data_IF_646383076053
#
_entry.id   IF_646383076053
#
_cell.length_a   1.000
_cell.length_b   1.000
_cell.length_c   1.000
_cell.angle_alpha   90.00
_cell.angle_beta   90.00
_cell.angle_gamma   90.00
#
_symmetry.space_group_name_H-M   'P 1'
#
loop_
_entity.id
_entity.type
_entity.pdbx_description
1 polymer ?
#
# COMPACT_ATOMS: atom_id res chain seq x y z
N UNK A 1 -9.35 16.43 67.99
CA UNK A 1 -10.29 17.33 67.27
C UNK A 1 -9.77 18.34 66.00
N UNK A 2 -9.66 18.03 65.06
CA UNK A 2 -9.82 19.18 63.84
C UNK A 2 -9.03 20.54 63.93
N UNK A 3 -7.90 20.60 62.92
CA UNK A 3 -7.54 21.79 62.19
C UNK A 3 -8.28 23.41 62.40
N UNK A 4 -7.46 24.10 61.47
CA UNK A 4 -6.50 24.50 60.69
C UNK A 4 -5.36 26.07 61.12
N UNK A 5 -4.18 25.55 60.30
CA UNK A 5 -3.59 26.70 60.35
C UNK A 5 -3.27 26.42 58.89
N UNK A 6 -3.33 27.95 57.74
CA UNK A 6 -2.85 28.12 56.62
C UNK A 6 -1.28 28.30 56.04
N UNK A 7 -0.85 27.47 55.09
CA UNK A 7 -0.08 27.99 54.01
C UNK A 7 -0.51 28.09 52.71
N UNK A 8 0.21 29.27 52.09
CA UNK A 8 -0.24 29.49 50.71
C UNK A 8 0.89 28.88 49.61
N UNK A 9 0.50 28.87 48.94
CA UNK A 9 1.47 27.91 47.56
C UNK A 9 2.34 28.94 46.97
N UNK A 10 3.88 28.66 46.72
CA UNK A 10 4.25 29.69 45.64
C UNK A 10 3.96 29.54 44.18
N UNK A 11 4.37 31.07 43.53
CA UNK A 11 3.82 31.58 42.50
C UNK A 11 4.54 30.72 41.57
N UNK A 12 3.80 30.08 40.38
CA UNK A 12 4.25 29.51 39.57
C UNK A 12 5.22 30.56 38.36
N UNK A 13 6.91 30.58 38.17
CA UNK A 13 7.11 31.03 36.90
C UNK A 13 6.76 30.49 35.97
N UNK A 14 6.76 31.12 34.64
CA UNK A 14 6.53 30.73 33.86
C UNK A 14 7.74 30.63 33.22
N UNK A 15 8.03 29.89 32.21
CA UNK A 15 9.35 29.56 31.90
C UNK A 15 9.91 30.48 30.98
N UNK A 16 10.92 31.10 30.34
CA UNK A 16 11.83 31.63 29.52
C UNK A 16 11.44 30.96 28.40
N UNK A 17 11.14 31.08 27.13
CA UNK A 17 10.83 30.72 26.09
C UNK A 17 12.39 31.12 25.63
N UNK A 18 13.32 30.51 25.19
CA UNK A 18 14.23 30.66 24.70
C UNK A 18 14.41 30.48 22.85
N UNK A 19 15.09 31.10 22.44
CA UNK A 19 14.66 31.05 20.95
C UNK A 19 16.18 30.37 20.25
N UNK A 20 16.00 29.36 18.96
CA UNK A 20 17.24 29.45 18.23
C UNK A 20 17.44 30.49 17.43
N UNK A 21 18.33 30.51 17.09
CA UNK A 21 19.30 31.27 15.58
C UNK A 21 18.30 31.06 14.55
N UNK A 22 18.09 29.81 14.31
CA UNK A 22 16.42 29.33 13.34
C UNK A 22 15.04 30.15 13.34
N UNK A 23 14.84 30.81 14.21
CA UNK A 23 13.69 30.93 14.83
C UNK A 23 12.97 30.54 15.11
N UNK A 24 13.24 29.15 16.11
CA UNK A 24 12.16 27.99 17.04
C UNK A 24 12.69 28.64 18.24
N UNK A 25 11.41 28.50 18.95
CA UNK A 25 11.07 28.69 20.37
C UNK A 25 10.95 27.55 21.13
N UNK A 26 11.50 26.84 21.97
CA UNK A 26 11.78 26.24 23.05
C UNK A 26 11.14 26.12 24.25
N UNK A 27 10.52 25.45 25.19
CA UNK A 27 9.93 25.56 26.62
C UNK A 27 11.10 25.77 27.34
N UNK A 28 12.47 25.22 27.39
CA UNK A 28 13.55 25.00 27.95
C UNK A 28 14.82 25.05 27.46
N UNK A 29 15.89 25.44 28.42
CA UNK A 29 17.09 25.91 27.66
C UNK A 29 17.52 24.25 27.26
N UNK A 30 17.63 23.44 27.86
CA UNK A 30 18.07 21.99 27.39
C UNK A 30 17.13 21.41 26.25
N UNK A 31 16.28 22.03 25.62
CA UNK A 31 14.96 21.63 24.94
C UNK A 31 16.21 22.33 23.59
N UNK A 32 16.40 23.74 23.58
CA UNK A 32 17.42 24.42 22.65
C UNK A 32 18.51 23.78 22.14
N UNK A 33 19.48 23.31 23.63
CA UNK A 33 20.83 22.71 23.45
C UNK A 33 20.72 21.45 22.91
N UNK A 34 20.08 20.36 23.36
CA UNK A 34 19.62 19.08 22.22
C UNK A 34 18.69 19.66 20.77
N UNK A 35 18.15 20.47 20.51
CA UNK A 35 18.14 21.21 18.95
C UNK A 35 19.22 21.19 18.28
N UNK A 36 20.32 22.47 18.87
CA UNK A 36 21.57 22.62 18.27
C UNK A 36 22.23 22.18 18.08
N UNK A 37 22.75 20.63 19.07
CA UNK A 37 23.55 19.42 18.57
C UNK A 37 23.12 18.49 17.59
N UNK A 38 21.70 18.35 17.73
CA UNK A 38 20.99 17.36 16.31
C UNK A 38 21.29 18.48 15.32
N UNK A 39 21.79 19.47 15.10
CA UNK A 39 21.44 20.14 13.91
C UNK A 39 22.24 22.07 14.18
N UNK A 40 23.21 21.62 13.63
CA UNK A 40 24.26 22.60 13.52
C UNK A 40 23.74 23.89 12.42
N UNK A 41 23.48 24.68 13.09
CA UNK A 41 22.77 26.29 12.38
C UNK A 41 23.39 26.82 11.88
N UNK A 42 23.93 27.56 10.88
CA UNK A 42 24.69 28.51 10.01
C UNK A 42 24.55 29.89 10.74
N UNK A 43 25.70 30.47 11.21
CA UNK A 43 25.79 31.75 12.35
C UNK A 43 25.81 32.51 10.50
N UNK A 44 24.94 33.71 10.51
CA UNK A 44 25.59 34.75 9.90
C UNK A 44 25.35 35.81 10.52
N UNK A 45 25.98 37.10 9.88
CA UNK A 45 26.13 38.01 11.04
C UNK A 45 25.23 39.60 10.44
N UNK A 46 24.88 39.90 11.97
CA UNK A 46 23.89 41.42 12.35
C UNK A 46 23.32 42.16 11.23
N UNK A 47 22.43 43.21 11.48
CA UNK A 47 22.38 44.22 12.65
C UNK A 47 21.02 44.36 13.46
N UNK A 48 21.19 45.89 14.39
CA UNK A 48 20.14 45.91 15.22
C UNK A 48 19.06 46.67 15.39
N UNK A 49 18.19 46.79 16.15
CA UNK A 49 16.98 47.97 16.88
C UNK A 49 15.34 48.15 15.80
N UNK A 50 14.91 47.56 16.37
CA UNK A 50 13.72 48.85 16.66
C UNK A 50 11.98 48.31 17.14
N UNK A 51 11.68 48.59 17.84
CA UNK A 51 10.18 48.84 18.64
C UNK A 51 9.41 49.00 17.66
N UNK A 52 7.43 48.80 17.29
CA UNK A 52 6.88 48.57 18.87
C UNK A 52 5.43 48.26 18.73
N UNK A 53 4.72 47.98 19.89
CA UNK A 53 3.56 47.87 20.16
C UNK A 53 2.10 47.70 19.66
N UNK A 54 1.64 46.54 19.77
CA UNK A 54 -0.05 46.25 20.64
C UNK A 54 -0.61 47.18 20.90
N UNK A 55 -1.86 47.25 21.56
CA UNK A 55 -2.91 46.09 21.21
C UNK A 55 -4.43 46.36 20.69
N UNK A 56 -5.81 45.76 20.73
CA UNK A 56 -6.11 44.44 21.34
C UNK A 56 -7.76 45.34 21.81
N UNK A 57 -8.63 43.99 21.93
CA UNK A 57 -9.81 44.87 22.70
C UNK A 57 -11.20 44.36 21.49
N UNK A 58 -12.18 43.96 21.89
CA UNK A 58 -12.98 42.77 22.67
C UNK A 58 -14.84 42.73 22.05
N UNK A 59 -14.91 41.82 22.36
CA UNK A 59 -16.40 41.24 22.00
C UNK A 59 -17.48 42.08 22.33
N UNK A 60 -18.68 41.94 21.83
CA UNK A 60 -19.97 41.96 22.70
C UNK A 60 -21.14 41.20 21.90
N UNK A 61 -21.46 40.12 22.36
CA UNK A 61 -22.99 39.34 22.11
C UNK A 61 -24.30 40.60 22.24
N UNK A 62 -25.35 40.64 21.32
CA UNK A 62 -26.57 40.58 22.27
C UNK A 62 -27.95 40.04 21.02
N UNK A 63 -28.82 39.52 21.65
CA UNK A 63 -30.08 38.75 21.43
C UNK A 63 -31.37 39.41 20.46
N UNK A 64 -31.91 38.95 19.67
CA UNK A 64 -33.50 38.61 20.08
C UNK A 64 -34.67 40.03 20.17
N UNK A 65 -35.63 39.25 19.09
CA UNK A 65 -37.29 39.76 19.08
C UNK A 65 -37.89 39.11 17.91
N UNK A 66 -39.18 38.83 18.05
CA UNK A 66 -40.51 38.37 16.84
C UNK A 66 -41.10 39.66 16.51
N UNK A 67 -41.89 39.17 15.39
CA UNK A 67 -43.05 39.19 15.21
C UNK A 67 -44.21 38.82 14.11
N UNK A 68 -44.94 38.28 14.61
CA UNK A 68 -46.28 37.80 13.97
C UNK A 68 -46.93 37.70 12.56
N UNK A 69 -46.76 35.94 12.16
CA UNK A 69 -47.90 35.79 11.35
C UNK A 69 -48.77 36.56 9.96
N UNK A 70 -48.78 35.79 9.50
CA UNK A 70 -50.33 35.80 8.46
C UNK A 70 -50.29 34.25 7.86
N UNK A 71 -51.30 33.55 7.49
CA UNK A 71 -51.58 32.64 6.59
C UNK A 71 -52.77 32.79 6.00
N UNK A 72 -52.37 32.21 4.39
CA UNK A 72 -53.90 31.59 4.24
C UNK A 72 -53.28 30.02 3.71
N UNK A 73 -54.48 29.03 4.03
CA UNK A 73 -54.52 27.90 3.90
C UNK A 73 -55.27 27.43 2.23
N UNK A 74 -54.41 26.77 1.62
CA UNK A 74 -54.97 25.72 0.10
C UNK A 74 -53.85 24.43 0.55
N UNK A 75 -55.21 23.68 0.64
CA UNK A 75 -55.13 22.08 0.57
C UNK A 75 -54.96 21.91 -1.14
N UNK A 76 -53.55 21.22 -0.89
CA UNK A 76 -53.07 20.12 -2.60
C UNK A 76 -52.74 19.32 -1.71
N UNK A 77 -53.32 17.91 -1.85
CA UNK A 77 -52.22 16.61 -1.47
C UNK A 77 -51.72 16.20 -2.85
N UNK A 78 -50.46 16.50 -2.65
CA UNK A 78 -49.26 15.92 -3.40
C UNK A 78 -48.61 14.72 -2.32
N UNK A 79 -49.57 13.74 -2.39
CA UNK A 79 -48.65 11.95 -2.36
C UNK A 79 -46.82 12.85 -2.51
N UNK A 80 -46.09 12.91 -1.73
CA UNK A 80 -45.26 12.81 -1.85
C UNK A 80 -44.49 11.58 -1.35
N UNK A 81 -44.21 10.55 -2.33
CA UNK A 81 -43.43 9.16 -2.27
C UNK A 81 -41.85 9.90 -1.30
N UNK A 82 -42.03 9.69 -0.71
CA UNK A 82 -40.59 9.64 0.38
C UNK A 82 -39.96 8.91 -0.45
N UNK A 83 -38.88 9.34 -1.54
CA UNK A 83 -37.90 8.39 -1.72
C UNK A 83 -36.78 8.00 -0.65
N UNK A 84 -36.98 6.29 -0.42
CA UNK A 84 -35.95 6.04 0.64
C UNK A 84 -34.93 6.37 0.17
N UNK A 85 -34.15 7.16 1.11
CA UNK A 85 -32.92 7.52 1.09
C UNK A 85 -31.85 6.32 0.60
N UNK A 86 -31.36 6.25 -0.44
CA UNK A 86 -30.08 5.14 -0.83
C UNK A 86 -29.62 5.00 0.48
N UNK A 87 -29.19 3.55 0.33
CA UNK A 87 -28.55 3.02 1.79
C UNK A 87 -27.51 3.01 1.20
N UNK A 88 -26.99 3.73 2.17
CA UNK A 88 -25.27 4.25 2.39
C UNK A 88 -25.07 3.74 3.79
N UNK A 89 -23.46 3.41 3.59
CA UNK A 89 -22.79 2.26 4.03
C UNK A 89 -22.77 2.91 5.92
N UNK A 90 -23.04 1.90 6.56
CA UNK A 90 -23.29 1.59 8.35
C UNK A 90 -22.52 0.89 8.73
N UNK A 91 -21.80 1.20 9.89
CA UNK A 91 -20.69 -0.04 10.39
C UNK A 91 -20.95 0.48 11.80
N UNK A 92 -20.79 -0.40 13.01
CA UNK A 92 -20.70 -0.14 14.48
C UNK A 92 -19.29 -0.14 15.02
N UNK A 93 -18.78 -0.72 14.55
CA UNK A 93 -16.95 -0.73 14.58
C UNK A 93 -16.35 0.75 14.32
N UNK A 94 -16.29 1.73 15.22
CA UNK A 94 -16.20 2.62 15.07
C UNK A 94 -14.56 2.81 14.65
N UNK A 95 -13.90 1.76 13.96
CA UNK A 95 -12.43 1.91 13.62
C UNK A 95 -12.47 1.64 12.34
N UNK A 96 -13.70 1.52 11.68
CA UNK A 96 -14.00 1.25 10.48
C UNK A 96 -14.65 1.90 9.51
N UNK A 97 -15.56 3.36 10.19
CA UNK A 97 -15.81 4.33 9.72
C UNK A 97 -15.26 4.76 8.75
N UNK A 98 -13.86 5.02 8.56
CA UNK A 98 -13.36 5.60 7.51
C UNK A 98 -13.38 5.39 6.04
N UNK A 99 -13.91 3.71 6.23
CA UNK A 99 -14.47 3.36 4.69
C UNK A 99 -15.32 3.42 4.38
N UNK A 100 -16.31 4.53 5.07
CA UNK A 100 -17.69 5.32 4.33
C UNK A 100 -17.21 6.44 3.50
N UNK A 101 -15.83 7.26 3.55
CA UNK A 101 -15.63 8.02 2.63
C UNK A 101 -15.59 8.51 1.62
N UNK A 102 -16.99 9.17 0.85
CA UNK A 102 -16.66 8.86 -0.11
C UNK A 102 -17.23 7.81 -1.22
N UNK A 103 -17.68 7.03 -0.36
CA UNK A 103 -19.04 6.12 -0.70
C UNK A 103 -20.59 6.35 -0.84
N UNK A 104 -21.34 7.02 -1.68
CA UNK A 104 -22.61 7.23 -2.19
C UNK A 104 -23.29 6.13 -2.07
N UNK A 105 -24.32 5.55 -3.34
CA UNK A 105 -25.17 4.64 -2.77
C UNK A 105 -24.68 3.52 -3.39
N UNK A 106 -25.43 2.57 -2.72
CA UNK A 106 -25.55 0.94 -2.80
C UNK A 106 -25.75 0.84 -4.19
N UNK A 107 -24.82 0.21 -5.26
CA UNK A 107 -24.65 -0.22 -6.22
C UNK A 107 -25.54 -1.97 -6.06
N UNK A 108 -24.23 -2.50 -5.36
CA UNK A 108 -24.72 -3.87 -5.38
C UNK A 108 -23.75 -4.58 -3.92
N UNK A 109 -24.91 -5.89 -3.49
CA UNK A 109 -24.20 -6.69 -2.47
C UNK A 109 -23.60 -7.97 -3.08
N UNK A 110 -22.49 -8.22 -2.95
CA UNK A 110 -22.15 -9.67 -3.63
C UNK A 110 -21.78 -10.44 -2.20
N UNK A 111 -22.47 -11.30 -2.19
CA UNK A 111 -22.41 -12.61 -1.17
C UNK A 111 -21.43 -13.70 -1.78
N UNK A 112 -20.57 -13.85 -1.15
CA UNK A 112 -19.28 -15.44 -1.00
C UNK A 112 -19.59 -16.52 -1.26
N UNK A 113 -21.07 -16.73 -0.42
CA UNK A 113 -21.50 -17.98 -0.44
C UNK A 113 -22.34 -17.99 -1.27
N UNK A 114 -23.32 -16.85 -2.54
CA UNK A 114 -24.21 -17.18 -3.18
C UNK A 114 -23.22 -17.03 -4.63
N UNK A 115 -21.79 -16.76 -4.74
CA UNK A 115 -20.77 -16.67 -6.06
C UNK A 115 -20.35 -18.07 -5.93
N UNK A 116 -20.84 -18.09 -7.66
CA UNK A 116 -20.81 -19.50 -8.14
C UNK A 116 -19.14 -19.24 -9.33
N UNK A 117 -18.86 -20.54 -9.27
CA UNK A 117 -17.21 -20.32 -10.01
C UNK A 117 -17.32 -19.87 -11.56
N UNK A 118 -16.75 -19.27 -12.36
CA UNK A 118 -16.56 -19.77 -13.81
C UNK A 118 -15.81 -21.11 -13.70
N UNK A 119 -16.27 -21.32 -15.02
CA UNK A 119 -16.13 -23.30 -15.92
C UNK A 119 -14.66 -23.10 -16.49
N UNK A 120 -13.82 -21.72 -16.93
CA UNK A 120 -12.47 -21.47 -17.02
C UNK A 120 -11.59 -21.91 -15.96
N UNK A 121 -10.38 -22.98 -15.67
CA UNK A 121 -9.36 -23.50 -14.76
C UNK A 121 -8.98 -22.60 -14.27
N UNK A 122 -8.48 -21.95 -13.09
CA UNK A 122 -6.93 -20.99 -13.19
C UNK A 122 -5.83 -22.24 -13.01
N UNK A 123 -4.48 -21.86 -13.64
CA UNK A 123 -3.56 -22.30 -13.88
C UNK A 123 -2.39 -21.64 -13.50
N UNK A 124 -1.33 -21.91 -13.12
CA UNK A 124 0.50 -21.33 -13.22
C UNK A 124 0.87 -21.82 -14.15
N UNK A 125 0.28 -22.64 -14.72
CA UNK A 125 1.44 -23.47 -16.34
C UNK A 125 1.23 -22.40 -17.23
N UNK A 126 0.74 -21.45 -17.61
CA UNK A 126 0.20 -20.53 -18.76
C UNK A 126 1.33 -19.44 -18.85
N UNK A 127 2.36 -19.96 -17.85
CA UNK A 127 3.44 -18.73 -17.78
C UNK A 127 2.93 -17.18 -17.12
N UNK A 128 3.89 -16.49 -17.45
CA UNK A 128 3.72 -15.27 -16.79
C UNK A 128 5.15 -14.20 -17.41
N UNK A 129 4.96 -12.88 -17.77
CA UNK A 129 5.43 -12.33 -18.33
C UNK A 129 5.90 -11.10 -17.51
N UNK A 130 7.23 -10.75 -17.25
CA UNK A 130 7.21 -9.30 -16.68
C UNK A 130 7.25 -7.72 -17.32
N UNK A 131 6.14 -7.32 -16.92
CA UNK A 131 5.25 -6.10 -17.44
C UNK A 131 6.57 -4.78 -17.18
N UNK A 132 7.15 -4.54 -16.46
CA UNK A 132 7.89 -3.67 -15.27
C UNK A 132 8.21 -4.34 -14.31
N UNK A 133 9.41 -3.32 -14.06
CA UNK A 133 9.86 -3.72 -12.36
C UNK A 133 10.47 -2.12 -11.59
N UNK A 134 10.66 -1.63 -10.76
CA UNK A 134 11.49 -0.48 -10.25
C UNK A 134 11.52 -0.27 -8.52
N UNK A 135 12.82 0.23 -8.26
CA UNK A 135 12.98 0.37 -6.83
C UNK A 135 12.78 2.13 -6.62
N UNK A 136 11.94 2.48 -5.01
CA UNK A 136 11.38 3.45 -4.43
C UNK A 136 12.61 3.89 -4.00
N UNK A 137 13.59 5.09 -4.27
CA UNK A 137 14.51 5.97 -3.90
C UNK A 137 13.72 6.98 -2.26
N UNK A 138 14.99 6.56 -1.18
CA UNK A 138 14.74 7.45 -0.39
C UNK A 138 15.20 8.70 -0.56
N UNK A 139 14.14 9.85 -0.92
CA UNK A 139 14.53 11.37 -1.59
C UNK A 139 12.98 11.88 -1.34
N UNK A 140 13.09 13.40 -0.78
CA UNK A 140 12.55 14.07 -0.51
C UNK A 140 11.11 14.20 -1.80
N UNK A 141 11.92 14.32 -2.88
CA UNK A 141 11.01 14.33 -4.27
C UNK A 141 10.41 13.19 -4.58
N UNK A 142 9.85 12.54 -4.94
CA UNK A 142 9.03 11.15 -5.49
C UNK A 142 9.77 10.48 -6.38
N UNK A 143 10.80 9.49 -5.87
CA UNK A 143 11.91 9.32 -7.36
C UNK A 143 12.04 7.69 -6.75
N UNK A 144 12.29 6.76 -8.28
CA UNK A 144 12.11 5.82 -8.84
C UNK A 144 13.28 5.60 -9.33
N UNK A 145 14.11 4.20 -9.42
CA UNK A 145 15.24 3.77 -10.11
C UNK A 145 14.44 2.60 -10.86
N UNK A 146 14.15 2.71 -12.41
CA UNK A 146 14.02 1.61 -13.40
C UNK A 146 14.49 1.17 -14.37
N UNK A 147 14.90 -0.27 -14.27
CA UNK A 147 14.49 -1.20 -13.72
C UNK A 147 13.97 -1.65 -11.94
N UNK A 148 15.25 -0.77 -11.58
CA UNK A 148 15.15 -0.73 -10.17
C UNK A 148 15.99 -2.33 -9.84
N UNK A 149 16.27 -2.88 -8.44
CA UNK A 149 16.95 -3.84 -7.95
C UNK A 149 16.24 -4.66 -7.07
N UNK A 150 16.09 -5.93 -7.30
CA UNK A 150 15.46 -6.29 -5.79
C UNK A 150 16.87 -6.56 -4.95
N UNK A 151 17.25 -6.73 -3.58
CA UNK A 151 18.39 -6.90 -3.08
C UNK A 151 18.37 -7.99 -3.04
N UNK A 152 19.74 -9.16 -2.76
CA UNK A 152 20.50 -9.82 -2.86
C UNK A 152 20.44 -10.46 -1.46
N UNK A 153 19.55 -11.52 -1.32
CA UNK A 153 19.48 -12.59 -0.18
C UNK A 153 20.88 -12.61 0.20
N UNK A 154 21.28 -12.29 1.66
CA UNK A 154 22.74 -12.26 1.97
C UNK A 154 22.57 -12.51 3.58
N UNK A 155 22.83 -13.94 4.05
CA UNK A 155 22.45 -14.53 5.11
C UNK A 155 23.63 -13.72 5.94
N UNK A 156 23.65 -13.64 7.55
CA UNK A 156 24.35 -13.45 8.74
C UNK A 156 24.66 -14.72 9.17
N UNK A 157 25.69 -15.07 9.52
CA UNK A 157 26.09 -16.32 10.50
C UNK A 157 25.26 -16.09 12.04
N UNK A 158 24.49 -16.87 12.24
CA UNK A 158 23.40 -17.49 13.24
C UNK A 158 24.06 -18.37 14.68
N UNK A 159 23.57 -17.91 16.04
CA UNK A 159 22.49 -16.67 16.32
C UNK A 159 22.88 -15.50 16.06
N UNK A 160 22.17 -14.87 16.09
CA UNK A 160 22.08 -13.19 16.01
C UNK A 160 21.28 -12.92 16.62
N UNK A 161 21.48 -11.44 17.78
CA UNK A 161 20.09 -10.98 18.02
C UNK A 161 20.10 -9.70 16.73
N UNK A 162 18.70 -9.45 16.58
CA UNK A 162 18.27 -8.19 15.65
C UNK A 162 17.24 -7.79 16.59
N UNK A 163 17.57 -5.93 16.23
CA UNK A 163 16.20 -5.32 16.91
C UNK A 163 15.37 -5.23 16.76
N UNK A 164 14.03 -4.92 17.68
CA UNK A 164 12.79 -5.04 16.93
C UNK A 164 12.60 -3.85 15.45
N UNK A 165 11.24 -4.19 14.85
CA UNK A 165 11.10 -3.05 13.83
C UNK A 165 10.93 -1.84 14.39
N UNK A 166 11.48 -0.46 14.24
CA UNK A 166 11.39 0.94 14.08
C UNK A 166 11.07 2.02 13.07
N UNK A 167 10.90 3.28 13.48
CA UNK A 167 10.64 4.01 12.76
C UNK A 167 9.42 4.03 11.52
N UNK A 168 9.22 4.74 10.95
CA UNK A 168 8.47 4.43 9.74
C UNK A 168 8.23 3.87 8.74
N UNK A 169 7.37 2.73 9.23
CA UNK A 169 7.02 1.41 7.83
C UNK A 169 5.73 2.10 7.00
N UNK A 170 6.14 1.87 5.40
CA UNK A 170 5.18 1.75 4.43
C UNK A 170 3.86 0.71 4.55
N UNK A 171 2.74 1.01 4.02
CA UNK A 171 1.23 -0.18 4.26
C UNK A 171 1.11 0.05 3.14
N UNK A 172 1.21 0.84 2.51
CA UNK A 172 1.33 0.97 0.89
C UNK A 172 2.20 2.14 0.52
N UNK A 173 3.51 1.50 0.10
CA UNK A 173 4.69 2.85 -0.32
C UNK A 173 4.32 3.41 -1.54
N UNK A 174 3.46 3.18 -2.59
CA UNK A 174 3.33 4.22 -3.78
C UNK A 174 2.07 5.19 -2.82
N UNK A 175 1.03 4.37 -1.69
CA UNK A 175 -0.13 5.51 -2.32
C UNK A 175 0.63 6.79 -0.98
N UNK A 176 1.15 6.34 -0.59
CA UNK A 176 2.13 7.19 0.63
C UNK A 176 3.18 8.59 0.25
N UNK A 177 3.94 7.92 -1.35
CA UNK A 177 4.38 9.19 -2.44
C UNK A 177 3.69 9.79 -3.39
N UNK A 178 2.77 8.88 -3.85
CA UNK A 178 1.69 9.15 -5.00
C UNK A 178 0.28 9.46 -4.60
N UNK A 179 -0.15 9.97 -3.42
CA UNK A 179 -1.38 9.54 -2.86
C UNK A 179 -2.43 9.58 -3.90
N UNK A 180 -2.36 10.59 -5.07
CA UNK A 180 -3.47 10.83 -5.83
C UNK A 180 -3.58 9.86 -7.28
N UNK A 181 -2.45 9.24 -7.34
CA UNK A 181 -2.38 8.07 -8.19
C UNK A 181 -1.45 6.82 -8.07
N UNK A 182 -1.84 6.12 -7.03
CA UNK A 182 -0.71 5.12 -6.64
C UNK A 182 -0.02 4.01 -7.96
N UNK A 183 -0.61 4.04 -9.08
CA UNK A 183 -0.39 3.46 -9.88
C UNK A 183 0.40 4.21 -10.98
N UNK A 184 0.04 5.09 -11.09
CA UNK A 184 1.09 6.16 -11.97
C UNK A 184 2.63 5.75 -12.24
N UNK A 185 3.11 5.77 -10.89
CA UNK A 185 4.65 4.96 -11.34
C UNK A 185 4.87 3.43 -11.78
N UNK A 186 3.77 2.84 -11.85
CA UNK A 186 4.14 1.85 -13.09
C UNK A 186 3.68 1.63 -14.50
N UNK A 187 3.00 2.93 -14.70
CA UNK A 187 3.31 3.44 -16.20
C UNK A 187 4.56 4.09 -16.63
N UNK A 188 5.08 5.25 -15.61
CA UNK A 188 6.01 5.65 -16.00
C UNK A 188 6.74 4.11 -16.04
N UNK A 189 7.33 3.11 -15.63
CA UNK A 189 8.70 2.00 -15.36
C UNK A 189 8.37 1.02 -16.44
N UNK A 190 6.97 1.00 -16.91
CA UNK A 190 6.58 0.49 -18.46
C UNK A 190 7.16 1.13 -19.21
N UNK A 191 7.16 2.57 -19.39
CA UNK A 191 7.82 2.92 -20.63
C UNK A 191 8.80 2.83 -20.71
N UNK A 192 9.46 2.79 -19.85
CA UNK A 192 10.65 2.78 -19.86
C UNK A 192 11.44 1.18 -20.36
N UNK A 193 11.05 0.53 -19.83
CA UNK A 193 11.15 -1.32 -20.05
C UNK A 193 10.11 -1.73 -20.83
N UNK A 194 9.21 -1.38 -21.38
CA UNK A 194 8.71 -1.85 -22.08
C UNK A 194 7.91 -0.62 -22.98
N UNK A 195 8.79 -0.20 -23.92
CA UNK A 195 8.01 0.95 -24.82
C UNK A 195 7.12 0.58 -25.59
N UNK A 196 5.81 0.91 -25.82
CA UNK A 196 4.82 0.93 -26.44
C UNK A 196 3.86 -0.30 -26.29
N UNK A 197 4.50 -0.73 -25.19
CA UNK A 197 3.31 -1.86 -24.44
C UNK A 197 1.84 -1.06 -24.07
N UNK A 198 0.89 -1.99 -24.30
CA UNK A 198 -0.37 -1.48 -23.92
C UNK A 198 -1.53 -2.13 -23.30
N UNK A 199 -2.02 -1.54 -22.06
CA UNK A 199 -3.09 -1.97 -20.96
C UNK A 199 -4.34 -2.20 -21.94
N UNK A 200 -4.47 -1.96 -23.23
CA UNK A 200 -6.21 -2.56 -23.81
C UNK A 200 -6.42 -3.78 -24.03
N UNK A 201 -5.47 -4.94 -23.88
CA UNK A 201 -5.36 -6.18 -23.77
C UNK A 201 -5.57 -6.96 -22.14
N UNK A 202 -5.27 -5.72 -21.12
CA UNK A 202 -5.70 -5.98 -19.46
C UNK A 202 -6.84 -5.82 -19.19
N UNK A 203 -7.37 -7.01 -18.68
CA UNK A 203 -8.51 -7.01 -17.69
C UNK A 203 -8.55 -6.84 -16.47
N UNK A 204 -7.86 -6.74 -15.59
CA UNK A 204 -7.70 -6.21 -14.34
C UNK A 204 -5.66 -6.36 -13.96
N UNK A 205 -6.06 -4.56 -13.56
CA UNK A 205 -4.80 -4.40 -12.88
C UNK A 205 -5.20 -4.19 -11.29
N UNK A 206 -4.51 -5.00 -10.97
CA UNK A 206 -4.25 -4.98 -9.20
C UNK A 206 -2.78 -5.06 -8.47
N UNK A 207 -3.17 -4.98 -7.06
CA UNK A 207 -2.07 -5.20 -6.01
C UNK A 207 -2.30 -7.02 -5.62
N UNK A 208 -1.45 -7.08 -5.71
CA UNK A 208 -1.16 -8.68 -4.28
C UNK A 208 -1.82 -8.76 -3.68
N UNK A 209 -1.87 -7.87 -2.93
CA UNK A 209 -2.67 -7.65 -1.32
C UNK A 209 -3.88 -7.57 -1.29
N UNK A 210 -4.22 -6.79 -2.56
CA UNK A 210 -5.60 -6.69 -2.85
C UNK A 210 -6.39 -7.59 -3.20
N UNK A 211 -5.73 -8.78 -4.08
CA UNK A 211 -6.16 -10.11 -4.90
C UNK A 211 -6.60 -11.12 -3.85
N UNK A 212 -5.43 -10.99 -2.56
CA UNK A 212 -5.09 -11.73 -1.85
C UNK A 212 -6.48 -11.83 -0.74
N UNK A 213 -6.79 -10.26 -0.63
CA UNK A 213 -8.19 -9.78 0.16
C UNK A 213 -9.73 -10.65 -0.48
N UNK A 214 -9.37 -10.26 -1.78
CA UNK A 214 -10.88 -10.82 -2.53
C UNK A 214 -10.58 -12.19 -2.37
N UNK A 215 -9.74 -13.21 -3.03
CA UNK A 215 -9.13 -14.06 -2.74
C UNK A 215 -10.08 -15.25 -1.19
N UNK A 216 -9.28 -14.38 -0.08
CA UNK A 216 -10.05 -14.63 1.36
C UNK A 216 -11.52 -14.59 1.31
N UNK A 217 -12.18 -13.46 0.70
CA UNK A 217 -13.14 -13.34 0.61
C UNK A 217 -13.62 -14.53 -0.15
N UNK A 218 -13.66 -14.97 -1.20
CA UNK A 218 -14.39 -16.04 -1.91
C UNK A 218 -14.13 -17.53 -1.12
N UNK A 219 -12.73 -17.77 -0.40
CA UNK A 219 -12.43 -18.56 1.21
C UNK A 219 -13.32 -18.70 1.76
N UNK A 220 -14.14 -17.59 2.07
CA UNK A 220 -15.12 -17.61 3.44
C UNK A 220 -13.70 -17.30 4.70
N UNK A 221 -12.92 -17.07 4.52
CA UNK A 221 -11.79 -17.05 5.47
C UNK A 221 -11.81 -15.64 6.17
N UNK A 222 -11.54 -16.05 7.67
CA UNK A 222 -11.72 -14.89 8.47
C UNK A 222 -10.34 -14.54 8.17
N UNK A 223 -11.11 -12.63 8.15
CA UNK A 223 -10.12 -11.42 7.34
C UNK A 223 -10.89 -10.10 8.34
N UNK A 224 -9.80 -9.32 8.33
CA UNK A 224 -10.41 -8.04 8.70
C UNK A 224 -10.96 -7.47 7.52
N UNK A 225 -11.66 -6.15 8.10
CA UNK A 225 -12.42 -5.58 7.16
C UNK A 225 -11.18 -4.35 5.64
N UNK A 226 -11.85 -4.34 4.93
CA UNK A 226 -10.89 -3.84 3.48
C UNK A 226 -12.10 -2.84 2.90
N UNK A 227 -11.37 -2.02 2.19
CA UNK A 227 -11.62 -1.15 1.42
C UNK A 227 -11.00 -0.81 0.28
N UNK A 228 -11.45 -1.03 -0.75
CA UNK A 228 -10.93 -0.99 -2.75
C UNK A 228 -11.64 0.40 -2.96
N UNK A 229 -10.76 0.94 -3.72
CA UNK A 229 -11.53 1.87 -4.93
C UNK A 229 -11.37 1.51 -6.54
N UNK A 230 -12.62 1.48 -6.86
CA UNK A 230 -12.05 0.75 -8.36
C UNK A 230 -12.56 1.68 -9.07
N UNK A 231 -11.93 1.32 -10.25
CA UNK A 231 -12.18 2.10 -11.79
C UNK A 231 -12.29 1.22 -12.85
N UNK A 232 -12.94 1.53 -13.88
CA UNK A 232 -12.71 1.30 -15.08
C UNK A 232 -12.26 2.15 -16.22
N UNK A 233 -10.96 1.80 -17.13
CA UNK A 233 -10.96 2.65 -18.17
C UNK A 233 -10.49 1.31 -18.97
N UNK A 234 -11.68 1.72 -20.04
CA UNK A 234 -12.53 1.28 -21.42
C UNK A 234 -12.73 -0.39 -20.54
N UNK A 235 -12.29 -1.48 -21.20
CA UNK A 235 -12.55 -2.83 -20.46
C UNK A 235 -11.49 -3.07 -18.94
N UNK A 236 -10.64 -2.86 -18.93
CA UNK A 236 -9.64 -2.79 -17.89
C UNK A 236 -10.40 -2.14 -16.42
N UNK A 237 -10.65 -3.54 -15.38
CA UNK A 237 -10.60 -2.55 -14.00
C UNK A 237 -9.35 -2.35 -13.03
N UNK A 238 -9.32 -1.66 -12.85
CA UNK A 238 -7.97 -1.02 -11.84
C UNK A 238 -8.33 -0.69 -10.49
N UNK A 239 -7.77 -1.42 -9.31
CA UNK A 239 -8.57 -1.79 -8.21
C UNK A 239 -7.12 -1.42 -6.90
N UNK A 240 -7.77 0.22 -6.97
CA UNK A 240 -6.70 0.66 -6.21
C UNK A 240 -6.63 0.32 -4.10
N UNK A 241 -5.70 0.18 -3.72
CA UNK A 241 -5.85 -0.40 -2.47
C UNK A 241 -6.13 0.59 -1.84
N UNK A 242 -7.33 1.07 -0.57
CA UNK A 242 -7.27 2.04 -0.17
C UNK A 242 -7.07 1.48 1.79
N UNK A 243 -6.13 2.23 2.52
CA UNK A 243 -5.71 1.75 3.58
C UNK A 243 -6.33 3.18 4.06
N UNK A 244 -6.65 3.17 5.92
CA UNK A 244 -6.84 4.61 6.63
C UNK A 244 -5.05 5.26 6.54
N UNK A 245 -4.71 4.57 6.94
CA UNK A 245 -2.96 5.25 6.53
C UNK A 245 -2.24 4.57 5.98
N UNK A 246 -1.41 5.14 4.80
CA UNK A 246 -0.31 4.85 3.76
C UNK A 246 0.66 4.33 4.92
N UNK A 247 1.39 5.37 5.62
CA UNK A 247 2.37 4.63 6.18
C UNK A 247 2.05 4.48 8.56
N UNK A 248 2.70 4.04 8.55
CA UNK A 248 2.45 3.69 10.20
C UNK A 248 4.03 4.19 10.77
N UNK A 249 3.95 4.08 12.15
CA UNK A 249 5.09 4.68 12.77
C UNK A 249 5.38 3.65 14.13
N UNK A 250 5.91 2.96 14.36
CA UNK A 250 6.45 1.65 14.61
C UNK A 250 7.29 1.83 16.02
N UNK A 251 7.11 2.25 17.15
CA UNK A 251 8.09 2.55 18.42
C UNK A 251 8.54 1.12 18.94
N UNK A 252 8.93 0.22 18.26
CA UNK A 252 10.17 -0.65 19.20
C UNK A 252 9.38 -1.84 20.43
N UNK A 253 8.17 -1.62 20.27
CA UNK A 253 7.50 -1.83 21.67
C UNK A 253 7.58 -3.23 21.25
N UNK A 254 6.38 -4.00 22.55
CA UNK A 254 5.72 -5.15 22.80
C UNK A 254 5.08 -6.07 21.99
N UNK A 255 4.43 -5.06 21.24
CA UNK A 255 3.62 -5.48 19.66
C UNK A 255 4.38 -5.59 18.62
N UNK A 256 5.40 -4.88 18.13
CA UNK A 256 6.20 -5.37 17.19
C UNK A 256 6.75 -6.21 16.76
N UNK A 257 6.88 -6.67 15.84
CA UNK A 257 7.48 -7.96 15.01
C UNK A 257 9.48 -7.74 14.84
N UNK A 258 9.76 -8.28 14.14
CA UNK A 258 11.09 -8.04 13.60
C UNK A 258 11.24 -8.32 12.23
N UNK A 259 10.65 -8.51 11.32
CA UNK A 259 10.57 -8.66 9.97
C UNK A 259 11.07 -7.68 8.80
N UNK A 260 11.14 -6.43 9.15
CA UNK A 260 12.01 -5.36 8.22
C UNK A 260 13.21 -5.50 9.01
N UNK A 261 13.74 -5.44 9.99
CA UNK A 261 14.91 -5.33 10.88
C UNK A 261 15.53 -6.84 10.34
N UNK A 262 14.91 -7.76 10.32
CA UNK A 262 15.12 -9.19 9.47
C UNK A 262 15.81 -8.71 8.24
N UNK A 263 15.01 -8.61 7.45
CA UNK A 263 15.00 -8.36 6.35
C UNK A 263 16.13 -7.17 6.03
N UNK A 264 16.16 -5.72 6.57
CA UNK A 264 17.33 -5.38 6.28
C UNK A 264 18.99 -5.77 6.49
N UNK A 265 18.92 -6.98 7.43
CA UNK A 265 20.26 -7.56 8.23
C UNK A 265 20.42 -8.26 7.16
N UNK A 266 19.87 -9.46 6.91
CA UNK A 266 19.85 -10.40 6.01
C UNK A 266 19.80 -10.27 4.52
N UNK A 267 19.91 -9.10 4.07
CA UNK A 267 19.80 -8.80 2.34
C UNK A 267 21.18 -7.64 1.87
N UNK A 268 21.61 -7.02 0.49
CA UNK A 268 22.31 -6.29 0.76
C UNK A 268 21.65 -5.72 -0.98
N UNK A 269 21.36 -4.51 -0.90
CA UNK A 269 21.38 -4.12 -2.19
C UNK A 269 22.59 -3.64 -2.76
N UNK A 270 22.78 -4.07 -4.32
CA UNK A 270 23.09 -3.41 -5.32
C UNK A 270 24.00 -2.70 -5.60
N UNK A 271 25.26 -2.26 -5.99
CA UNK A 271 26.27 -1.04 -5.75
C UNK A 271 25.40 -0.10 -6.44
N UNK A 272 25.00 1.27 -5.88
CA UNK A 272 24.49 2.55 -6.61
C UNK A 272 22.85 2.40 -6.52
N UNK A 273 22.52 1.35 -5.29
CA UNK A 273 21.07 1.36 -5.12
C UNK A 273 21.02 0.74 -3.55
N UNK A 274 22.33 1.78 -2.88
CA UNK A 274 22.12 2.04 -1.43
C UNK A 274 21.24 3.00 -1.12
N UNK A 275 20.05 4.08 -1.61
CA UNK A 275 19.55 4.39 -1.19
C UNK A 275 17.99 3.74 -1.52
N UNK A 276 18.10 2.88 -1.98
CA UNK A 276 16.49 2.16 -2.44
C UNK A 276 15.69 2.03 -1.32
N UNK A 277 14.42 1.29 -1.33
CA UNK A 277 13.76 1.56 0.57
C UNK A 277 12.37 0.26 -0.26
N UNK A 278 12.45 -0.09 -1.50
CA UNK A 278 11.12 -1.07 -1.75
C UNK A 278 11.28 -1.23 -3.19
N UNK A 279 11.24 -2.80 -3.92
CA UNK A 279 11.68 -3.00 -4.56
C UNK A 279 10.27 -3.55 -5.49
N UNK A 280 9.68 -3.08 -6.52
CA UNK A 280 8.28 -3.78 -6.89
C UNK A 280 8.38 -4.56 -8.35
N UNK A 281 7.65 -5.21 -8.41
CA UNK A 281 7.59 -6.13 -9.71
C UNK A 281 6.10 -5.79 -10.57
N UNK A 282 5.77 -6.20 -11.88
CA UNK A 282 4.41 -6.47 -12.40
C UNK A 282 4.38 -7.48 -13.28
N UNK A 283 3.39 -8.37 -13.06
CA UNK A 283 3.52 -9.97 -14.18
C UNK A 283 2.34 -9.45 -14.78
N UNK A 284 2.26 -10.14 -15.89
CA UNK A 284 1.06 -10.17 -16.47
C UNK A 284 1.02 -11.88 -16.30
N UNK A 285 -0.24 -11.88 -15.97
CA UNK A 285 -0.32 -13.73 -16.54
C UNK A 285 -1.86 -13.58 -16.20
N UNK A 286 -2.72 -15.18 -16.91
CA UNK A 286 -4.25 -15.65 -17.00
C UNK A 286 -4.43 -15.96 -15.81
N UNK A 287 -5.85 -15.28 -15.42
CA UNK A 287 -6.31 -16.18 -13.78
C UNK A 287 -7.95 -16.39 -14.43
N UNK A 288 -8.26 -17.37 -14.76
CA UNK A 288 -9.56 -18.13 -14.81
C UNK A 288 -10.47 -17.33 -16.42
N UNK A 289 -9.73 -16.86 -17.42
CA UNK A 289 -10.25 -16.50 -18.36
C UNK A 289 -9.69 -14.85 -18.21
N UNK A 290 -9.62 -14.32 -17.33
CA UNK A 290 -9.03 -12.71 -17.36
C UNK A 290 -7.34 -12.64 -17.28
N UNK A 291 -7.03 -11.90 -18.11
CA UNK A 291 -5.73 -11.06 -17.60
C UNK A 291 -5.23 -10.37 -16.85
N UNK A 292 -4.55 -10.43 -16.07
CA UNK A 292 -4.12 -9.67 -14.98
C UNK A 292 -2.90 -8.84 -14.80
N UNK A 293 -2.87 -7.92 -14.45
CA UNK A 293 -1.27 -6.77 -14.55
C UNK A 293 -1.49 -7.09 -12.91
N UNK A 294 -0.48 -7.98 -12.47
CA UNK A 294 -0.59 -7.92 -10.84
C UNK A 294 0.89 -7.10 -10.23
N UNK A 295 0.44 -6.35 -9.50
CA UNK A 295 1.79 -5.52 -8.91
C UNK A 295 2.19 -6.06 -7.85
N UNK A 296 3.39 -6.58 -7.20
CA UNK A 296 3.70 -6.79 -5.89
C UNK A 296 5.34 -6.20 -5.55
N UNK A 297 5.85 -6.24 -4.09
CA UNK A 297 6.68 -5.57 -3.73
C UNK A 297 7.44 -7.38 -3.54
N UNK A 298 9.09 -7.05 -3.88
CA UNK A 298 9.68 -8.43 -3.83
C UNK A 298 10.99 -8.57 -2.76
N UNK A 299 10.73 -9.01 -1.61
CA UNK A 299 11.90 -8.62 -0.33
C UNK A 299 13.06 -8.93 -0.94
N UNK A 300 13.27 -9.97 -2.01
CA UNK A 300 14.76 -10.53 -1.78
C UNK A 300 14.87 -11.49 -3.34
N UNK A 301 16.30 -11.48 -3.98
CA UNK A 301 16.45 -12.63 -5.14
C UNK A 301 17.43 -13.83 -4.10
N UNK A 302 17.00 -14.64 -4.32
CA UNK A 302 17.83 -15.63 -3.86
C UNK A 302 19.00 -16.50 -5.14
N UNK A 303 20.13 -16.53 -4.69
CA UNK A 303 20.85 -17.60 -6.06
C UNK A 303 21.30 -18.77 -5.38
N UNK A 304 21.11 -19.81 -5.55
CA UNK A 304 21.39 -21.49 -5.11
C UNK A 304 22.99 -21.76 -5.98
N UNK A 305 23.36 -21.35 -4.80
CA UNK A 305 24.93 -21.85 -5.57
C UNK A 305 24.98 -23.47 -6.11
N UNK A 306 24.22 -24.23 -5.80
CA UNK A 306 24.34 -25.10 -6.09
C UNK A 306 23.16 -26.08 -7.36
N UNK A 307 22.60 -24.98 -7.96
CA UNK A 307 22.12 -24.83 -9.24
C UNK A 307 23.14 -24.09 -10.41
N UNK A 308 24.02 -24.93 -10.93
CA UNK A 308 24.46 -24.63 -12.46
C UNK A 308 23.11 -24.39 -13.14
N UNK A 309 23.24 -23.42 -14.03
CA UNK A 309 22.08 -23.27 -15.01
C UNK A 309 22.63 -24.35 -16.02
N UNK A 310 22.16 -25.77 -16.53
CA UNK A 310 22.33 -26.36 -17.57
C UNK A 310 22.00 -26.08 -18.79
N UNK A 311 23.09 -25.83 -19.52
CA UNK A 311 23.10 -25.06 -21.06
C UNK A 311 22.20 -25.56 -21.83
N UNK A 312 20.81 -26.13 -21.67
CA UNK A 312 19.78 -26.59 -22.36
C UNK A 312 18.58 -25.41 -22.32
N UNK A 313 18.70 -24.79 -21.51
CA UNK A 313 17.94 -23.26 -21.53
C UNK A 313 18.44 -22.01 -22.11
N UNK A 314 19.59 -22.32 -22.94
CA UNK A 314 19.79 -21.17 -23.79
C UNK A 314 18.98 -20.91 -25.00
N UNK A 315 18.01 -20.07 -24.23
CA UNK A 315 17.14 -19.12 -25.37
C UNK A 315 16.84 -18.34 -24.70
N UNK A 316 17.32 -17.24 -24.12
CA UNK A 316 17.10 -16.04 -23.92
C UNK A 316 18.26 -15.28 -22.71
N UNK A 317 19.36 -15.68 -23.22
CA UNK A 317 20.79 -15.23 -22.71
C UNK A 317 21.25 -13.97 -23.54
N UNK A 318 20.23 -13.15 -23.52
CA UNK A 318 21.09 -11.90 -23.96
C UNK A 318 20.22 -10.56 -23.29
N UNK A 319 20.93 -10.40 -22.40
CA UNK A 319 21.35 -9.27 -21.15
C UNK A 319 22.47 -9.36 -20.77
N UNK A 320 23.89 -9.74 -21.62
CA UNK A 320 25.09 -8.92 -21.04
C UNK A 320 25.25 -7.68 -20.29
N UNK A 321 25.47 -7.23 -18.73
CA UNK A 321 25.63 -6.12 -18.23
C UNK A 321 26.25 -5.09 -19.00
N UNK A 322 24.89 -4.61 -18.97
CA UNK A 322 24.80 -2.55 -19.29
C UNK A 322 25.82 -2.29 -18.19
N UNK A 323 27.00 -1.78 -18.14
CA UNK A 323 27.60 -0.63 -17.25
C UNK A 323 26.95 0.31 -16.99
N UNK A 324 26.44 1.16 -15.19
CA UNK A 324 25.97 1.85 -15.43
C UNK A 324 26.06 3.22 -15.53
N UNK A 325 25.77 3.25 -16.67
CA UNK A 325 25.51 4.58 -17.53
C UNK A 325 24.98 5.17 -16.75
N UNK A 326 25.30 6.93 -16.01
CA UNK A 326 24.49 7.94 -15.78
C UNK A 326 23.65 8.41 -16.62
N UNK A 327 22.56 7.48 -17.26
CA UNK A 327 21.77 8.09 -18.45
C UNK A 327 20.82 9.18 -17.95
N UNK A 328 20.41 10.22 -18.75
CA UNK A 328 19.37 11.96 -18.31
C UNK A 328 18.64 10.86 -17.31
N UNK A 329 17.91 12.06 -16.17
CA UNK A 329 16.84 12.03 -15.89
C UNK A 329 15.83 11.77 -16.76
N UNK A 330 14.92 11.09 -17.08
CA UNK A 330 13.41 11.49 -17.57
C UNK A 330 12.60 12.17 -16.63
N UNK A 331 12.04 12.96 -17.01
CA UNK A 331 10.96 13.73 -16.11
C UNK A 331 9.53 12.83 -16.57
N UNK A 332 9.25 12.71 -15.31
CA UNK A 332 7.86 11.54 -15.63
C UNK A 332 6.66 12.22 -16.95
N UNK A 333 5.72 11.73 -17.45
CA UNK A 333 4.93 11.47 -18.00
C UNK A 333 3.74 12.76 -17.34
N UNK A 334 4.00 13.28 -16.24
CA UNK A 334 3.02 14.04 -15.63
C UNK A 334 3.53 14.72 -14.59
N UNK A 335 5.30 14.76 -13.91
CA UNK A 335 6.16 15.55 -13.69
C UNK A 335 5.56 15.32 -12.27
N UNK A 336 5.35 14.17 -11.56
CA UNK A 336 4.98 13.64 -9.83
C UNK A 336 6.02 12.68 -9.59
N UNK A 337 6.50 12.20 -10.22
CA UNK A 337 7.90 11.17 -9.92
C UNK A 337 8.92 11.39 -10.82
N UNK A 338 10.03 11.31 -9.88
CA UNK A 338 11.34 11.33 -10.66
C UNK A 338 11.64 10.20 -11.38
N UNK A 339 12.03 9.92 -12.43
CA UNK A 339 12.56 8.23 -13.33
C UNK A 339 14.17 8.20 -13.12
N UNK A 340 14.61 7.64 -13.04
CA UNK A 340 16.09 7.38 -13.28
C UNK A 340 16.82 6.09 -13.84
N UNK A 341 16.86 5.90 -14.97
CA UNK A 341 17.45 4.21 -15.14
C UNK A 341 18.40 3.92 -14.66
N UNK A 342 18.62 3.09 -13.55
CA UNK A 342 19.21 2.43 -13.01
C UNK A 342 18.83 0.79 -12.28
N UNK A 343 20.03 -0.03 -11.93
CA UNK A 343 19.67 -1.39 -11.13
C UNK A 343 19.36 -2.54 -12.69
N UNK A 344 19.17 -3.38 -12.24
CA UNK A 344 19.06 -4.85 -12.94
C UNK A 344 18.09 -5.68 -12.63
N UNK A 345 17.28 -6.37 -13.47
CA UNK A 345 16.33 -7.14 -13.53
C UNK A 345 16.91 -9.08 -13.11
N UNK A 346 16.63 -9.41 -11.74
CA UNK A 346 16.63 -10.35 -11.67
C UNK A 346 15.72 -11.54 -12.07
N UNK A 347 15.84 -12.70 -13.00
CA UNK A 347 15.04 -13.92 -13.11
C UNK A 347 14.17 -13.72 -12.00
N UNK A 348 12.44 -14.02 -13.02
CA UNK A 348 11.55 -14.27 -11.82
C UNK A 348 11.38 -15.91 -11.30
N UNK A 349 12.33 -16.50 -11.39
CA UNK A 349 13.06 -18.11 -10.91
C UNK A 349 13.44 -17.56 -9.76
N UNK A 350 13.84 -16.61 -9.29
CA UNK A 350 15.26 -16.12 -8.07
C UNK A 350 14.13 -15.35 -7.26
N UNK A 351 13.61 -14.74 -7.16
CA UNK A 351 12.50 -13.97 -6.47
C UNK A 351 11.98 -14.68 -4.88
N UNK A 352 12.01 -13.99 -4.22
CA UNK A 352 12.60 -14.32 -2.60
C UNK A 352 11.34 -13.58 -1.98
N UNK A 353 10.31 -14.60 -1.06
CA UNK A 353 10.18 -13.61 -0.04
C UNK A 353 10.05 -14.09 1.18
N UNK A 354 10.61 -12.96 2.15
CA UNK A 354 11.08 -13.07 3.49
C UNK A 354 9.93 -12.85 4.58
N UNK A 355 10.37 -13.88 5.55
CA UNK A 355 9.29 -13.75 6.84
C UNK A 355 10.29 -14.13 8.14
N UNK A 356 9.41 -13.79 9.13
CA UNK A 356 10.24 -13.95 10.27
C UNK A 356 8.94 -15.23 11.32
N UNK A 357 9.30 -15.48 12.27
CA UNK A 357 8.39 -16.88 12.97
C UNK A 357 8.83 -16.70 14.36
N UNK A 358 8.05 -16.58 15.11
CA UNK A 358 8.69 -17.27 16.58
C UNK A 358 8.75 -18.82 16.80
N UNK A 359 10.32 -19.12 17.40
CA UNK A 359 10.00 -20.74 16.91
C UNK A 359 9.40 -21.51 17.51
N UNK A 360 8.31 -21.13 18.59
CA UNK A 360 7.12 -21.69 19.15
C UNK A 360 6.27 -21.95 18.09
N UNK A 361 5.86 -21.03 17.29
CA UNK A 361 4.87 -21.37 16.05
C UNK A 361 5.07 -22.07 15.07
N UNK A 362 4.10 -23.05 14.73
CA UNK A 362 4.35 -24.17 13.51
C UNK A 362 4.75 -23.95 12.03
N UNK A 363 5.68 -24.74 11.40
CA UNK A 363 6.26 -23.80 10.47
C UNK A 363 5.33 -24.29 8.86
N UNK A 364 4.88 -25.34 9.18
CA UNK A 364 3.73 -25.77 8.02
C UNK A 364 2.92 -24.95 8.15
N UNK A 365 2.47 -24.34 9.46
CA UNK A 365 1.29 -23.10 9.53
C UNK A 365 1.38 -21.80 8.71
N UNK A 366 2.90 -21.22 8.86
CA UNK A 366 3.17 -20.45 8.27
C UNK A 366 3.44 -20.37 6.64
N UNK A 367 3.98 -21.53 6.34
CA UNK A 367 3.83 -21.80 4.80
C UNK A 367 2.51 -21.58 4.51
N UNK A 368 1.91 -22.80 4.78
CA UNK A 368 0.33 -22.55 4.15
C UNK A 368 -0.28 -21.27 4.24
N UNK A 369 -0.49 -20.46 5.22
CA UNK A 369 -0.80 -19.13 5.19
C UNK A 369 -0.14 -17.99 4.26
N UNK A 370 1.57 -18.11 3.74
CA UNK A 370 1.84 -17.44 3.02
C UNK A 370 1.88 -18.15 1.51
N UNK A 371 1.47 -19.05 0.99
CA UNK A 371 1.19 -19.74 -0.02
C UNK A 371 0.29 -18.31 -1.07
N UNK A 372 -0.91 -18.51 -0.79
CA UNK A 372 -1.60 -17.24 -1.36
C UNK A 372 -0.68 -16.05 -2.17
N UNK A 373 0.51 -15.29 -1.10
CA UNK A 373 1.38 -14.46 -1.52
C UNK A 373 2.28 -14.80 -2.32
N UNK A 374 2.88 -15.94 -2.67
CA UNK A 374 3.58 -16.93 -3.47
C UNK A 374 3.01 -17.49 -4.66
N UNK A 375 1.72 -18.01 -4.27
CA UNK A 375 1.06 -18.22 -5.46
C UNK A 375 0.84 -16.83 -6.82
N UNK A 376 -0.02 -15.69 -6.11
CA UNK A 376 -0.41 -15.06 -6.96
C UNK A 376 0.73 -13.76 -7.16
N UNK A 377 1.92 -14.06 -6.43
CA UNK A 377 3.75 -12.98 -6.78
C UNK A 377 4.18 -13.65 -7.97
N UNK A 378 4.42 -15.36 -7.98
CA UNK A 378 4.76 -16.17 -8.81
C UNK A 378 6.39 -16.08 -8.28
N UNK A 379 6.15 -15.77 -7.16
CA UNK A 379 7.67 -15.84 -5.93
C UNK A 379 7.79 -17.55 -5.28
N UNK A 380 8.93 -17.90 -5.95
CA UNK A 380 9.17 -19.38 -6.07
C UNK A 380 10.09 -19.72 -4.54
N UNK A 381 10.86 -18.64 -4.14
CA UNK A 381 11.64 -18.81 -2.79
C UNK A 381 10.71 -17.95 -1.79
N UNK A 382 10.76 -19.05 -0.73
CA UNK A 382 10.42 -18.19 0.64
C UNK A 382 11.72 -18.91 1.94
N UNK A 383 11.83 -18.04 2.46
CA UNK A 383 12.94 -17.97 3.32
C UNK A 383 12.28 -17.25 4.78
N UNK A 384 12.69 -18.36 5.67
CA UNK A 384 11.94 -18.17 7.21
C UNK A 384 13.03 -18.00 8.22
N UNK A 385 13.01 -16.87 8.90
CA UNK A 385 13.97 -16.67 9.55
C UNK A 385 13.29 -17.07 11.43
N UNK A 386 13.39 -17.87 12.00
CA UNK A 386 13.03 -18.64 13.19
C UNK A 386 13.86 -17.63 14.26
N UNK A 387 12.80 -17.42 15.57
CA UNK A 387 13.22 -16.53 16.28
C UNK A 387 12.96 -17.00 17.98
N UNK A 388 13.60 -16.49 18.82
CA UNK A 388 13.57 -16.19 20.35
C UNK A 388 13.57 -14.74 20.18
N UNK A 389 12.47 -14.13 21.12
CA UNK A 389 12.32 -12.69 21.48
C UNK A 389 13.71 -11.56 20.33
N UNK A 390 13.40 -12.15 19.28
CA UNK A 390 14.74 -11.72 18.34
C UNK A 390 15.92 -12.00 18.26
N UNK A 391 16.16 -13.21 19.21
CA UNK A 391 17.38 -13.60 19.07
C UNK A 391 16.68 -15.05 17.51
N UNK A 392 17.94 -14.46 15.99
CA UNK A 392 17.42 -15.70 15.47
C UNK A 392 18.34 -16.80 15.42
N UNK A 393 17.92 -17.73 15.14
CA UNK A 393 18.73 -18.89 15.30
C UNK A 393 18.81 -20.31 14.26
N UNK A 394 17.82 -20.47 13.56
CA UNK A 394 17.41 -20.70 12.33
C UNK A 394 16.81 -19.49 10.73
N UNK A 395 17.49 -20.40 9.83
CA UNK A 395 16.49 -20.19 8.72
C UNK A 395 16.37 -20.94 7.73
N UNK A 396 14.86 -21.40 7.06
CA UNK A 396 14.46 -22.14 6.89
C UNK A 396 14.22 -21.55 5.00
N UNK A 397 15.14 -22.21 4.33
CA UNK A 397 15.17 -21.50 2.47
C UNK A 397 14.08 -22.58 1.91
N UNK A 398 12.82 -22.42 1.62
CA UNK A 398 12.22 -23.61 0.85
C UNK A 398 11.86 -23.09 -0.98
N UNK A 399 12.26 -23.99 -1.95
CA UNK A 399 12.27 -23.60 -2.83
C UNK A 399 10.62 -24.08 -3.37
N UNK A 400 9.58 -23.10 -4.23
CA UNK A 400 8.10 -23.72 -4.00
C UNK A 400 8.33 -23.82 -5.98
N UNK A 401 8.56 -25.33 -6.11
CA UNK A 401 8.72 -25.82 -7.29
C UNK A 401 7.29 -25.45 -7.89
N UNK A 402 6.95 -25.40 -9.16
CA UNK A 402 6.44 -25.41 -10.23
C UNK A 402 4.60 -26.79 -9.79
N UNK A 403 5.38 -27.36 -9.51
CA UNK A 403 4.37 -28.46 -9.08
C UNK A 403 3.46 -28.36 -7.66
N UNK A 404 4.38 -27.42 -6.70
CA UNK A 404 3.87 -27.06 -5.29
C UNK A 404 2.68 -25.87 -5.91
N UNK A 405 2.95 -25.05 -6.21
CA UNK A 405 1.71 -24.20 -7.07
C UNK A 405 0.89 -25.09 -7.78
N UNK A 406 1.31 -25.59 -8.38
CA UNK A 406 -0.20 -26.75 -8.81
C UNK A 406 -0.86 -27.24 -7.85
N UNK A 407 -0.16 -28.23 -6.86
CA UNK A 407 -0.91 -28.94 -6.26
C UNK A 407 -1.65 -27.69 -5.19
N UNK A 408 -1.26 -26.84 -5.01
CA UNK A 408 -1.83 -25.73 -4.47
C UNK A 408 -2.98 -25.33 -5.22
N UNK A 409 -2.94 -25.13 -6.33
CA UNK A 409 -3.98 -23.98 -7.19
C UNK A 409 -5.37 -25.67 -7.18
N UNK A 410 -4.86 -26.34 -7.52
CA UNK A 410 -5.86 -27.45 -7.85
C UNK A 410 -6.64 -27.95 -6.13
N UNK A 411 -6.10 -27.39 -5.08
CA UNK A 411 -6.78 -28.22 -3.84
C UNK A 411 -7.53 -26.12 -3.59
N UNK A 412 -7.19 -25.45 -4.25
CA UNK A 412 -8.29 -24.50 -4.11
C UNK A 412 -8.93 -23.56 -5.44
N UNK A 413 -9.04 -24.55 -6.37
CA UNK A 413 -9.85 -24.16 -7.48
C UNK A 413 -10.95 -23.51 -7.57
N UNK A 414 -11.99 -24.29 -6.65
CA UNK A 414 -13.05 -23.53 -6.34
C UNK A 414 -12.93 -22.32 -6.29
N UNK A 415 -12.46 -21.49 -5.13
CA UNK A 415 -12.36 -20.22 -4.89
C UNK A 415 -11.39 -19.27 -5.76
N UNK A 416 -10.49 -19.89 -6.51
CA UNK A 416 -10.02 -19.20 -7.63
C UNK A 416 -10.85 -19.04 -8.86
N UNK A 417 -11.54 -20.15 -9.00
CA UNK A 417 -12.12 -19.45 -10.36
C UNK A 417 -13.43 -18.55 -10.00
N UNK A 418 -13.93 -18.53 -8.62
CA UNK A 418 -14.85 -17.53 -7.58
C UNK A 418 -14.05 -16.52 -7.52
N UNK A 419 -13.01 -16.22 -7.93
CA UNK A 419 -12.18 -14.84 -7.74
C UNK A 419 -12.35 -14.15 -8.76
N UNK A 420 -12.16 -15.40 -10.33
CA UNK A 420 -12.41 -14.45 -11.04
C UNK A 420 -13.78 -14.51 -11.74
N UNK A 421 -14.72 -15.04 -11.32
CA UNK A 421 -16.14 -14.30 -11.14
C UNK A 421 -16.49 -13.25 -10.54
N UNK A 422 -15.64 -12.99 -9.65
CA UNK A 422 -15.85 -11.76 -8.67
C UNK A 422 -15.06 -10.47 -9.39
N UNK A 423 -14.03 -10.71 -9.83
CA UNK A 423 -13.33 -9.88 -10.61
C UNK A 423 -13.81 -9.51 -11.76
N UNK A 424 -14.78 -10.30 -12.41
CA UNK A 424 -15.80 -10.10 -13.86
C UNK A 424 -16.89 -9.20 -13.15
N UNK A 425 -17.62 -9.41 -11.40
CA UNK A 425 -18.83 -8.90 -11.38
C UNK A 425 -18.37 -7.71 -10.94
N UNK A 426 -17.08 -7.39 -10.68
CA UNK A 426 -16.68 -5.75 -9.86
C UNK A 426 -16.63 -5.00 -11.08
N UNK A 427 -15.77 -5.91 -11.95
CA UNK A 427 -15.84 -4.75 -13.53
C UNK A 427 -17.00 -4.13 -13.79
N UNK A 428 -17.60 -4.93 -14.12
CA UNK A 428 -19.16 -4.76 -14.26
C UNK A 428 -20.14 -3.80 -13.77
N UNK A 429 -20.10 -4.10 -12.29
CA UNK A 429 -20.80 -3.36 -11.57
C UNK A 429 -19.94 -1.85 -12.04
N UNK A 430 -18.58 -1.53 -11.81
CA UNK A 430 -17.76 -0.03 -12.01
C UNK A 430 -18.53 0.04 -13.33
N UNK A 431 -18.08 -0.40 -14.84
CA UNK A 431 -18.74 0.29 -15.71
C UNK A 431 -20.59 0.34 -15.95
N UNK A 432 -20.92 -0.06 -14.77
CA UNK A 432 -22.26 0.51 -14.90
C UNK A 432 -23.04 1.46 -14.26
N UNK A 433 -21.71 2.26 -13.67
CA UNK A 433 -21.95 3.49 -13.34
C UNK A 433 -21.55 4.28 -14.04
N UNK A 434 -21.80 5.71 -14.09
CA UNK A 434 -21.57 7.10 -14.95
C UNK A 434 -20.00 7.56 -14.56
N UNK A 435 -19.74 7.38 -13.63
CA UNK A 435 -18.73 7.85 -13.15
C UNK A 435 -17.35 6.43 -12.91
N UNK A 436 -17.81 5.88 -13.93
CA UNK A 436 -17.08 4.60 -13.84
C UNK A 436 -15.98 4.41 -12.46
N UNK A 437 -16.63 4.37 -12.15
CA UNK A 437 -15.71 4.15 -9.91
C UNK A 437 -16.89 4.18 -9.14
N UNK A 438 -16.23 2.87 -8.18
CA UNK A 438 -16.86 2.37 -7.21
C UNK A 438 -15.94 2.35 -5.77
N UNK A 439 -16.85 1.88 -4.91
CA UNK A 439 -16.05 1.76 -3.53
C UNK A 439 -16.55 0.63 -3.09
N UNK A 440 -15.66 -0.68 -3.13
CA UNK A 440 -16.32 -1.98 -2.29
C UNK A 440 -15.78 -2.09 -0.75
N UNK A 441 -16.48 -2.23 -0.22
CA UNK A 441 -16.07 -2.68 1.04
C UNK A 441 -16.68 -4.01 2.01
N UNK A 442 -16.05 -4.53 2.61
CA UNK A 442 -16.48 -5.85 3.49
C UNK A 442 -16.12 -6.07 4.46
N UNK A 443 -17.05 -5.77 5.36
CA UNK A 443 -16.80 -5.51 7.15
C UNK A 443 -16.40 -6.99 7.96
N UNK A 444 -15.45 -7.11 8.60
CA UNK A 444 -15.47 -8.05 9.47
C UNK A 444 -16.81 -8.10 10.99
N UNK A 445 -17.52 -9.55 10.84
CA UNK A 445 -17.85 -10.24 11.72
C UNK A 445 -19.58 -10.14 11.31
N UNK A 446 -20.04 -9.46 10.20
CA UNK A 446 -21.13 -9.69 9.80
C UNK A 446 -21.80 -10.85 9.08
N UNK A 447 -23.13 -11.35 9.53
CA UNK A 447 -23.51 -12.71 9.76
C UNK A 447 -23.20 -13.24 8.64
N UNK A 448 -23.34 -12.38 7.09
CA UNK A 448 -23.11 -13.27 6.11
C UNK A 448 -21.69 -12.02 5.51
N UNK A 449 -21.02 -13.50 4.80
CA UNK A 449 -19.57 -12.22 4.07
C UNK A 449 -19.99 -11.46 3.12
N UNK A 450 -20.18 -10.45 2.95
CA UNK A 450 -20.56 -9.62 1.36
C UNK A 450 -19.48 -8.78 1.47
N UNK A 451 -19.26 -8.25 0.24
CA UNK A 451 -18.54 -7.32 -0.56
C UNK A 451 -19.91 -6.26 -1.27
N UNK A 452 -19.96 -5.24 -0.10
CA UNK A 452 -20.71 -4.18 -0.55
C UNK A 452 -20.37 -2.86 -1.54
N UNK A 453 -20.77 -2.75 -2.62
CA UNK A 453 -20.37 -2.22 -3.85
C UNK A 453 -20.88 -0.68 -3.96
N UNK A 454 -20.63 0.34 -3.50
CA UNK A 454 -21.05 1.59 -3.43
C UNK A 454 -20.94 2.87 -5.00
N UNK A 455 -21.47 3.64 -5.28
CA UNK A 455 -20.81 4.54 -6.10
C UNK A 455 -19.82 5.47 -5.88
N UNK A 456 -19.19 5.97 -6.02
CA UNK A 456 -18.12 6.73 -5.70
C UNK A 456 -18.16 8.19 -6.51
N UNK A 457 -18.15 9.11 -5.04
CA UNK A 457 -18.51 10.44 -4.89
C UNK A 457 -17.47 10.94 -4.89
N UNK A 458 -16.39 10.47 -5.22
CA UNK A 458 -14.74 11.57 -4.95
C UNK A 458 -14.48 12.43 -6.34
N UNK A 459 -14.98 11.62 -7.44
CA UNK A 459 -14.66 11.91 -8.75
C UNK A 459 -13.02 12.09 -9.26
N UNK A 460 -12.69 11.49 -8.13
CA UNK A 460 -11.22 10.79 -8.66
C UNK A 460 -10.95 10.03 -9.73
N UNK A 461 -10.13 10.24 -11.00
CA UNK A 461 -9.75 8.56 -11.97
C UNK A 461 -8.68 8.61 -11.46
N UNK A 462 -8.08 7.23 -11.79
CA UNK A 462 -7.22 6.16 -11.96
C UNK A 462 -6.18 6.74 -12.02
N UNK A 463 -5.85 7.80 -12.94
CA UNK A 463 -4.68 7.65 -13.57
C UNK A 463 -4.59 9.18 -13.95
N UNK A 464 -3.43 10.06 -14.42
CA UNK A 464 -3.60 11.49 -15.67
C UNK A 464 -4.03 11.06 -16.64
N UNK A 465 -4.64 11.86 -17.27
CA UNK A 465 -5.40 11.64 -18.69
C UNK A 465 -4.48 11.43 -19.65
N UNK A 466 -2.68 12.14 -19.46
CA UNK A 466 -1.60 11.83 -20.21
C UNK A 466 -0.96 10.67 -20.47
N UNK A 467 -1.31 10.05 -18.74
CA UNK A 467 -1.11 8.75 -18.91
C UNK A 467 -2.33 7.52 -19.50
N UNK A 468 -3.43 8.08 -19.44
CA UNK A 468 -4.45 7.23 -20.00
C UNK A 468 -4.20 6.56 -21.49
N UNK A 469 -3.82 8.38 -21.97
CA UNK A 469 -4.06 8.33 -23.77
C UNK A 469 -2.78 7.54 -24.28
N UNK A 470 -1.42 7.67 -23.25
CA UNK A 470 -0.57 6.88 -23.75
C UNK A 470 -0.63 4.95 -23.81
N UNK A 471 -1.39 4.87 -23.04
CA UNK A 471 -1.54 3.23 -22.51
C UNK A 471 -2.87 2.49 -23.12
N UNK A 472 -3.64 3.52 -23.75
CA UNK A 472 -4.93 2.89 -24.06
C UNK A 472 -5.32 3.55 -25.25
N UNK A 473 -6.83 2.59 -25.68
CA UNK A 473 -7.08 3.35 -27.36
C UNK A 473 -7.95 4.14 -26.89
N UNK A 474 -7.94 5.73 -27.41
CA UNK A 474 -9.35 6.43 -27.48
C UNK A 474 -10.32 5.84 -27.79
#
# INVERSE_FOLDING_TARGET
MTLPSSSQPPGTTAPIASVCVCRRRFGSVKALEQHQRNKPCPISPVPATANEATPGIVKSQVSAAETAASTPVKNKEKKKKKQKAAPTFKTEDQRDQWMAKGAGELVETINSQSLEPVDVPVSSRDGHELICSYSWMHSRVPTVCVPGAAPKWAPLPLPIQIPKDSGVQYVDQNAARVPRYPFEVLFQATEVMNPGFRFDGVDVLVNRSSLRRLFDFCRRHKQDSFRLNLFALNNTLIIDRCEKKAKIRVQGSTSTGFGHSFETHFTQLPSGMETSSGYHRVLQYNLGGLTCAVRFEVDAYYHDHGLTPTPSQAGDENTEQAAASNTPVQLAINGQVKVIQRGSTAPQSTIAEIKTRPRKRNLHSELSQTMPQLWFGRTPYFILGGHSSGSFEAIDVRYNTPGKFEAWETSNQGSLCKLARLLGLLRDAVKGTPERSCVAIMQRGAESMCLEIFRSTHGRKPLPDPVVKMFWTE
#
